data_IF_493421330265
#
_entry.id   IF_493421330265
#
_cell.length_a   1.000
_cell.length_b   1.000
_cell.length_c   1.000
_cell.angle_alpha   90.00
_cell.angle_beta   90.00
_cell.angle_gamma   90.00
#
_symmetry.space_group_name_H-M   'P 1'
#
loop_
_entity.id
_entity.type
_entity.pdbx_description
1 polymer ?
#
# COMPACT_ATOMS: atom_id res chain seq x y z
N UNK A 1 19.94 -41.56 -48.05
CA UNK A 1 19.02 -40.85 -47.22
C UNK A 1 17.77 -40.64 -47.77
N UNK A 2 16.88 -40.42 -46.31
CA UNK A 2 15.34 -41.12 -46.37
C UNK A 2 14.34 -40.20 -46.58
N UNK A 3 14.04 -40.01 -47.78
CA UNK A 3 13.05 -39.47 -48.49
C UNK A 3 11.48 -39.94 -48.44
N UNK A 4 11.25 -40.93 -48.35
CA UNK A 4 9.60 -41.51 -48.38
C UNK A 4 9.52 -40.98 -46.30
N UNK A 5 9.92 -40.75 -45.50
CA UNK A 5 9.73 -40.46 -44.30
C UNK A 5 9.23 -38.72 -44.15
N UNK A 6 9.53 -38.04 -45.00
CA UNK A 6 8.62 -36.80 -44.60
C UNK A 6 7.79 -36.55 -44.50
N UNK A 7 6.79 -37.39 -45.06
CA UNK A 7 5.08 -36.55 -45.47
C UNK A 7 4.55 -37.10 -44.25
N UNK A 8 4.57 -38.58 -43.51
CA UNK A 8 4.25 -38.58 -42.36
C UNK A 8 4.93 -37.40 -40.91
N UNK A 9 6.02 -37.32 -40.95
CA UNK A 9 6.71 -36.15 -40.12
C UNK A 9 5.69 -34.89 -39.98
N UNK A 10 5.68 -34.54 -41.46
CA UNK A 10 5.12 -32.96 -41.65
C UNK A 10 3.56 -33.40 -41.02
N UNK A 11 3.00 -34.52 -41.49
CA UNK A 11 1.61 -34.96 -40.73
C UNK A 11 1.62 -34.83 -39.52
N UNK A 12 2.30 -35.11 -39.19
CA UNK A 12 2.63 -35.54 -37.48
C UNK A 12 2.81 -33.67 -36.97
N UNK A 13 3.82 -33.42 -37.75
CA UNK A 13 3.85 -31.75 -37.18
C UNK A 13 2.58 -30.90 -36.95
N UNK A 14 2.14 -30.99 -38.58
CA UNK A 14 0.59 -30.13 -38.34
C UNK A 14 -0.02 -30.44 -37.58
N UNK A 15 -0.44 -31.99 -36.97
CA UNK A 15 -1.93 -32.38 -35.92
C UNK A 15 -1.07 -31.65 -34.61
N UNK A 16 0.06 -31.95 -34.31
CA UNK A 16 0.57 -31.21 -33.18
C UNK A 16 0.71 -30.24 -32.88
N UNK A 17 0.72 -29.26 -33.84
CA UNK A 17 0.51 -27.54 -34.13
C UNK A 17 -0.63 -27.40 -34.12
N UNK A 18 -1.67 -27.91 -34.77
CA UNK A 18 -2.97 -27.48 -34.44
C UNK A 18 -3.87 -27.92 -33.24
N UNK A 19 -3.39 -29.17 -32.54
CA UNK A 19 -3.35 -28.99 -31.18
C UNK A 19 -3.07 -28.79 -30.03
N UNK A 20 -1.88 -27.70 -30.15
CA UNK A 20 -1.14 -26.62 -29.44
C UNK A 20 -2.10 -25.50 -29.57
N UNK A 21 -2.18 -25.23 -31.02
CA UNK A 21 -3.23 -23.80 -30.54
C UNK A 21 -4.75 -23.79 -30.48
N UNK A 22 -5.60 -24.84 -30.83
CA UNK A 22 -6.33 -25.59 -30.06
C UNK A 22 -7.08 -25.28 -28.57
N UNK A 23 -5.67 -26.32 -28.23
CA UNK A 23 -5.46 -25.74 -26.55
C UNK A 23 -5.34 -24.48 -25.85
N UNK A 24 -4.58 -23.88 -26.90
CA UNK A 24 -4.23 -22.26 -26.28
C UNK A 24 -5.58 -21.14 -26.59
N UNK A 25 -6.46 -21.61 -27.63
CA UNK A 25 -7.73 -20.86 -27.30
C UNK A 25 -8.77 -21.35 -26.51
N UNK A 26 -9.39 -22.90 -26.05
CA UNK A 26 -10.27 -23.43 -25.70
C UNK A 26 -9.72 -23.31 -24.15
N UNK A 27 -8.05 -23.09 -23.72
CA UNK A 27 -8.13 -23.17 -22.49
C UNK A 27 -8.03 -21.64 -22.30
N UNK A 28 -9.21 -21.22 -21.52
CA UNK A 28 -9.38 -19.85 -20.80
C UNK A 28 -8.07 -19.19 -20.06
N UNK A 29 -7.41 -18.44 -21.10
CA UNK A 29 -6.31 -17.30 -20.33
C UNK A 29 -7.15 -16.65 -19.06
N UNK A 30 -7.52 -17.43 -18.08
CA UNK A 30 -8.02 -16.30 -16.94
C UNK A 30 -6.43 -16.05 -16.40
N UNK A 31 -6.58 -14.70 -15.98
CA UNK A 31 -5.58 -13.95 -15.25
C UNK A 31 -5.91 -14.76 -13.83
N UNK A 32 -4.79 -14.67 -13.03
CA UNK A 32 -5.40 -15.49 -11.74
C UNK A 32 -5.67 -14.98 -10.93
N UNK A 33 -6.94 -15.58 -11.09
CA UNK A 33 -7.86 -15.62 -9.83
C UNK A 33 -8.98 -16.40 -9.71
N UNK A 34 -9.16 -17.52 -10.36
CA UNK A 34 -10.07 -17.95 -10.19
C UNK A 34 -10.24 -19.58 -10.74
N UNK A 35 -10.02 -20.54 -9.98
CA UNK A 35 -9.70 -21.60 -9.65
C UNK A 35 -10.00 -22.03 -7.90
N UNK A 36 -11.61 -22.13 -7.89
CA UNK A 36 -12.29 -22.59 -6.21
C UNK A 36 -11.81 -23.88 -5.69
N UNK A 37 -11.63 -24.11 -4.91
CA UNK A 37 -11.00 -25.37 -3.68
C UNK A 37 -9.86 -25.85 -3.57
N UNK A 38 -9.06 -25.19 -2.97
CA UNK A 38 -7.73 -25.64 -2.25
C UNK A 38 -7.85 -24.02 -1.40
N UNK A 39 -7.25 -24.57 0.27
CA UNK A 39 -7.56 -23.86 1.33
C UNK A 39 -6.18 -22.54 1.15
N UNK A 40 -7.11 -21.46 1.26
CA UNK A 40 -6.63 -20.09 1.41
C UNK A 40 -4.80 -19.91 1.55
N UNK A 41 -4.15 -20.02 0.09
CA UNK A 41 -2.41 -19.42 0.00
C UNK A 41 -2.53 -18.56 0.75
N UNK A 42 -2.47 -18.00 2.05
CA UNK A 42 -1.43 -16.97 2.39
C UNK A 42 -1.35 -15.98 1.43
N UNK A 43 -1.88 -14.88 1.23
CA UNK A 43 -1.57 -14.01 -0.07
C UNK A 43 -0.20 -13.42 0.32
N UNK A 44 0.67 -14.01 -0.26
CA UNK A 44 1.68 -13.21 -0.02
C UNK A 44 1.61 -11.52 0.16
N UNK A 45 1.69 -10.95 1.64
CA UNK A 45 1.61 -9.85 1.90
C UNK A 45 3.12 -9.38 1.84
N UNK A 46 2.70 -7.88 0.36
CA UNK A 46 3.69 -7.29 -0.24
C UNK A 46 3.25 -6.10 1.23
N UNK A 47 4.24 -5.80 1.35
CA UNK A 47 4.26 -5.23 2.98
C UNK A 47 5.48 -4.88 4.00
N UNK A 48 5.52 -3.82 3.97
CA UNK A 48 6.62 -2.62 4.95
C UNK A 48 7.10 -3.67 6.13
N UNK A 49 8.69 -3.94 6.06
CA UNK A 49 9.56 -5.00 7.01
C UNK A 49 9.76 -3.70 8.08
N UNK A 50 9.73 -4.04 9.53
CA UNK A 50 10.20 -3.51 10.95
C UNK A 50 11.67 -3.62 10.45
N UNK A 51 12.05 -4.00 9.60
CA UNK A 51 13.88 -3.79 9.52
C UNK A 51 14.65 -3.57 8.07
N UNK A 52 15.14 -2.48 7.78
CA UNK A 52 16.04 -2.32 6.30
C UNK A 52 17.37 -2.33 6.94
N UNK A 53 17.93 -3.49 6.03
CA UNK A 53 19.16 -3.35 6.05
C UNK A 53 19.74 -2.38 5.29
N UNK A 54 21.12 -2.29 5.19
CA UNK A 54 22.12 -0.57 4.34
C UNK A 54 22.08 -1.91 3.47
N UNK A 55 21.88 -1.03 2.24
CA UNK A 55 22.53 -2.14 1.46
C UNK A 55 21.15 -3.00 0.29
N UNK A 56 20.01 -3.15 1.08
CA UNK A 56 18.61 -3.71 0.40
C UNK A 56 17.84 -3.07 0.29
N UNK A 57 18.02 -1.57 -0.13
CA UNK A 57 17.27 -0.92 -0.67
C UNK A 57 16.98 -1.17 -2.65
N UNK A 58 18.04 -1.90 -2.84
CA UNK A 58 18.29 -2.20 -4.05
C UNK A 58 17.56 -3.67 -4.87
N UNK A 59 16.75 -4.25 -3.44
CA UNK A 59 15.91 -5.35 -4.03
C UNK A 59 14.81 -4.96 -3.74
N UNK A 60 13.96 -3.55 -4.33
CA UNK A 60 12.46 -3.97 -4.29
C UNK A 60 11.77 -4.95 -5.06
N UNK A 61 11.15 -5.81 -4.55
CA UNK A 61 10.82 -7.12 -4.97
C UNK A 61 10.21 -6.57 -5.81
N UNK A 62 9.84 -6.53 -7.13
CA UNK A 62 8.96 -6.06 -8.41
C UNK A 62 7.87 -6.72 -8.42
N UNK A 63 6.86 -6.60 -7.30
CA UNK A 63 5.45 -7.30 -7.64
C UNK A 63 4.53 -6.15 -7.90
N UNK A 64 4.31 -6.08 -9.11
CA UNK A 64 3.16 -5.12 -9.43
C UNK A 64 1.92 -5.23 -8.77
N UNK A 65 1.87 -5.87 -8.08
CA UNK A 65 0.46 -5.79 -6.79
C UNK A 65 -0.18 -4.43 -6.61
N UNK A 66 -1.63 -3.80 -7.04
CA UNK A 66 -1.43 -2.67 -6.36
C UNK A 66 -1.70 -2.89 -4.71
N UNK A 67 -1.11 -1.98 -4.01
CA UNK A 67 -0.91 -1.77 -2.65
C UNK A 67 -2.08 -1.11 -1.83
N UNK A 68 -2.58 -0.04 -2.68
CA UNK A 68 -3.05 0.88 -2.20
C UNK A 68 -3.94 1.73 -3.70
N UNK A 69 -4.59 2.63 -3.00
CA UNK A 69 -5.08 3.59 -3.82
C UNK A 69 -5.56 4.73 -3.15
N UNK A 70 -5.78 5.77 -3.62
CA UNK A 70 -6.01 7.44 -2.85
C UNK A 70 -6.51 8.06 -4.11
N UNK A 71 -7.52 8.73 -3.31
CA UNK A 71 -8.04 9.72 -3.69
C UNK A 71 -8.32 11.21 -3.10
N UNK A 72 -8.23 11.99 -3.59
CA UNK A 72 -8.08 13.75 -2.89
C UNK A 72 -9.30 14.37 -3.25
N UNK A 73 -10.15 15.09 -2.18
CA UNK A 73 -11.19 16.23 -2.62
C UNK A 73 -10.93 17.20 -1.92
N UNK A 74 -11.54 18.25 -1.93
CA UNK A 74 -11.34 19.48 -1.22
C UNK A 74 -12.62 19.65 0.07
N UNK A 75 -12.27 21.01 0.55
CA UNK A 75 -13.65 20.58 1.87
C UNK A 75 -15.10 20.54 1.75
N UNK A 76 -15.11 21.33 0.24
CA UNK A 76 -16.83 21.19 -0.56
C UNK A 76 -16.47 19.68 -1.04
N UNK A 77 -15.82 18.19 -1.10
CA UNK A 77 -16.06 16.78 -1.56
C UNK A 77 -15.89 16.82 -3.06
N UNK A 78 -14.97 17.77 -3.50
CA UNK A 78 -14.95 17.96 -5.16
C UNK A 78 -13.63 17.39 -5.44
N UNK A 79 -13.10 16.47 -6.40
CA UNK A 79 -11.76 16.06 -6.89
C UNK A 79 -11.13 17.08 -6.90
N UNK A 80 -9.78 16.86 -6.05
CA UNK A 80 -8.70 17.40 -6.20
C UNK A 80 -7.67 17.05 -6.45
N UNK A 81 -7.08 17.62 -7.54
CA UNK A 81 -5.96 17.35 -8.57
C UNK A 81 -4.79 17.19 -7.79
N UNK A 82 -3.73 16.18 -7.81
CA UNK A 82 -2.66 16.10 -7.28
C UNK A 82 -1.71 15.88 -8.07
N UNK A 83 -0.63 16.60 -7.79
CA UNK A 83 0.62 17.15 -9.21
C UNK A 83 1.49 16.10 -8.42
N UNK A 84 2.76 15.91 -9.66
CA UNK A 84 4.26 15.34 -9.39
C UNK A 84 4.13 13.94 -8.16
N UNK A 85 5.02 13.59 -7.74
CA UNK A 85 4.98 12.22 -7.00
C UNK A 85 4.97 12.62 -5.33
N UNK A 86 3.96 11.53 -4.85
CA UNK A 86 3.71 11.57 -3.59
C UNK A 86 4.39 10.95 -2.40
N UNK A 87 4.80 11.49 -1.44
CA UNK A 87 6.06 10.43 -0.15
C UNK A 87 4.62 10.25 0.99
N UNK A 88 4.29 8.97 1.03
CA UNK A 88 2.78 8.11 1.67
C UNK A 88 3.95 7.37 2.64
N UNK A 89 3.55 8.52 4.05
CA UNK A 89 4.43 7.34 5.37
C UNK A 89 3.48 6.71 6.05
N UNK A 90 4.32 5.40 6.24
CA UNK A 90 3.71 4.37 6.87
C UNK A 90 4.33 4.31 8.47
N UNK A 91 5.26 3.81 8.72
CA UNK A 91 5.97 4.22 9.63
C UNK A 91 7.92 4.79 10.07
N UNK A 92 8.05 5.38 10.72
CA UNK A 92 9.02 5.96 11.05
C UNK A 92 10.64 5.12 12.19
N UNK A 93 11.33 4.32 11.43
CA UNK A 93 12.20 4.01 11.71
C UNK A 93 13.66 4.17 12.43
N UNK A 94 13.88 4.84 13.32
CA UNK A 94 14.90 5.94 14.06
C UNK A 94 15.92 5.40 14.95
N UNK A 95 15.89 4.18 14.90
CA UNK A 95 17.20 3.64 15.95
C UNK A 95 17.67 2.55 15.09
N UNK A 96 19.12 3.05 14.91
CA UNK A 96 19.89 2.63 14.58
C UNK A 96 21.16 1.62 14.98
N UNK A 97 21.28 0.31 14.48
CA UNK A 97 22.13 -0.80 15.13
C UNK A 97 22.87 -2.06 13.82
N UNK A 98 23.57 -2.37 14.15
CA UNK A 98 24.60 -2.91 13.64
C UNK A 98 24.22 -3.52 11.90
N UNK A 99 23.88 -1.78 10.93
CA UNK A 99 23.33 -1.80 10.14
C UNK A 99 21.94 -1.89 10.21
N UNK A 100 21.52 -2.15 10.36
CA UNK A 100 19.84 -2.29 10.78
C UNK A 100 19.55 -1.21 11.11
N UNK A 101 18.46 -0.34 10.41
CA UNK A 101 17.24 0.22 10.91
C UNK A 101 16.15 -0.19 11.83
N UNK A 102 16.13 0.04 13.02
CA UNK A 102 14.68 -0.20 13.91
C UNK A 102 13.86 0.81 14.46
N UNK A 103 12.70 0.13 15.33
CA UNK A 103 12.63 1.02 16.36
C UNK A 103 13.11 1.01 17.47
N UNK A 104 13.31 1.80 18.22
CA UNK A 104 13.63 2.26 19.63
C UNK A 104 12.34 1.39 20.51
N UNK A 105 12.79 0.25 21.30
CA UNK A 105 11.94 -1.00 21.85
C UNK A 105 10.66 -0.46 22.62
N UNK A 106 10.08 -1.19 22.53
CA UNK A 106 8.67 -1.11 23.44
C UNK A 106 8.40 0.02 24.54
N UNK A 107 7.40 1.42 24.33
CA UNK A 107 7.34 2.14 25.15
C UNK A 107 7.10 1.21 26.16
N UNK A 108 7.38 1.66 27.50
CA UNK A 108 7.35 1.75 28.95
C UNK A 108 5.91 1.46 29.25
N UNK A 109 4.64 2.44 28.20
CA UNK A 109 3.47 2.32 27.91
C UNK A 109 2.88 2.25 27.18
N UNK A 110 2.28 1.58 26.07
CA UNK A 110 1.62 1.49 24.66
C UNK A 110 0.65 3.33 25.09
N UNK A 111 0.97 4.35 24.04
CA UNK A 111 0.21 5.07 23.68
C UNK A 111 -0.47 4.70 22.28
N UNK A 112 -0.80 3.96 22.55
CA UNK A 112 -2.00 3.55 21.10
C UNK A 112 -3.01 4.53 21.90
N UNK A 113 -3.78 4.88 21.16
CA UNK A 113 -5.05 5.98 21.28
C UNK A 113 -6.13 5.90 19.69
N UNK A 114 -7.18 5.69 20.07
CA UNK A 114 -8.18 6.16 19.14
C UNK A 114 -8.14 7.75 18.15
N UNK A 115 -7.71 7.87 17.37
CA UNK A 115 -7.77 8.77 16.44
C UNK A 115 -8.59 9.93 16.81
N UNK A 116 -8.18 10.84 17.22
CA UNK A 116 -9.38 12.19 17.58
C UNK A 116 -9.04 12.86 16.65
N UNK A 117 -10.11 13.83 16.29
CA UNK A 117 -10.04 15.04 15.48
C UNK A 117 -9.35 16.14 16.22
N UNK A 118 -8.44 16.21 15.31
CA UNK A 118 -7.21 17.16 15.71
C UNK A 118 -7.07 18.58 14.49
N UNK A 119 -7.37 19.89 14.63
CA UNK A 119 -7.67 20.81 14.67
C UNK A 119 -5.93 20.57 13.58
N UNK A 120 -6.13 21.20 12.15
CA UNK A 120 -5.11 21.10 11.22
C UNK A 120 -4.90 22.77 11.09
N UNK A 121 -3.27 22.82 10.71
CA UNK A 121 -3.58 24.39 10.62
C UNK A 121 -3.92 25.37 9.71
N UNK A 122 -4.56 26.69 10.01
CA UNK A 122 -5.53 26.85 8.71
C UNK A 122 -4.94 27.96 7.90
N UNK A 123 -3.54 27.75 7.66
CA UNK A 123 -2.69 28.63 6.70
C UNK A 123 -2.75 28.15 5.55
N UNK A 124 -3.21 26.61 5.31
CA UNK A 124 -2.87 25.99 3.87
C UNK A 124 -4.41 24.85 3.85
N UNK A 125 -4.49 25.22 2.87
CA UNK A 125 -6.14 24.44 2.01
C UNK A 125 -5.95 22.77 2.83
N UNK A 126 -7.21 22.78 3.30
CA UNK A 126 -7.87 21.13 3.58
C UNK A 126 -7.95 20.66 2.69
N UNK A 127 -7.55 19.74 2.54
CA UNK A 127 -7.29 18.34 1.65
C UNK A 127 -7.82 17.15 2.39
N UNK A 128 -8.55 16.60 2.13
CA UNK A 128 -9.25 14.89 2.28
C UNK A 128 -8.49 13.95 1.47
N UNK A 129 -8.05 13.04 2.00
CA UNK A 129 -7.45 11.62 1.81
C UNK A 129 -8.42 10.74 1.81
N UNK A 130 -9.05 10.57 0.73
CA UNK A 130 -9.64 8.63 1.35
C UNK A 130 -8.60 7.88 0.38
N UNK A 131 -8.22 6.98 1.23
CA UNK A 131 -7.22 5.77 0.67
C UNK A 131 -8.15 4.39 1.26
N UNK A 132 -7.99 3.64 -0.03
CA UNK A 132 -8.14 2.03 0.56
C UNK A 132 -6.88 0.99 -0.02
N UNK A 133 -6.66 0.32 1.11
CA UNK A 133 -5.39 -0.13 1.23
C UNK A 133 -5.80 -1.95 0.91
N UNK A 134 -4.87 -2.87 0.52
CA UNK A 134 -5.29 -3.89 -0.18
C UNK A 134 -4.88 -4.91 0.94
N UNK A 135 -5.79 -6.22 1.05
CA UNK A 135 -5.23 -7.21 2.59
C UNK A 135 -4.36 -7.38 2.82
N UNK A 136 -3.75 -7.08 4.01
CA UNK A 136 -1.89 -7.22 4.23
C UNK A 136 -1.96 -7.75 5.51
N UNK A 137 -1.46 -8.56 6.16
CA UNK A 137 -1.12 -9.18 7.39
C UNK A 137 -0.29 -8.15 8.88
N UNK A 138 -0.97 -6.79 8.44
CA UNK A 138 0.02 -5.29 8.96
C UNK A 138 -1.24 -4.30 9.59
N UNK A 139 -1.44 -3.64 10.74
CA UNK A 139 -2.05 -3.20 11.10
C UNK A 139 -1.47 -1.43 10.77
N UNK A 140 -0.52 -1.49 9.96
CA UNK A 140 0.28 0.10 9.67
C UNK A 140 -0.59 0.58 8.16
N UNK A 141 -1.23 1.88 8.56
CA UNK A 141 -1.51 2.47 7.13
C UNK A 141 -0.53 3.67 6.81
N UNK A 142 -0.87 3.53 5.45
CA UNK A 142 -0.35 5.00 4.54
C UNK A 142 -1.17 6.47 4.92
N UNK A 143 -0.29 7.35 4.73
CA UNK A 143 -0.81 8.74 4.49
C UNK A 143 0.18 9.74 3.94
N UNK A 144 -0.55 11.09 4.05
CA UNK A 144 0.25 12.52 3.62
C UNK A 144 0.12 12.63 5.23
N UNK A 145 1.30 13.24 5.74
CA UNK A 145 1.21 14.18 7.06
C UNK A 145 1.82 15.51 6.55
N UNK A 146 1.19 16.38 7.52
CA UNK A 146 0.52 16.09 8.26
C UNK A 146 -1.43 15.62 8.38
N UNK A 147 -2.09 14.85 9.29
CA UNK A 147 -3.37 14.61 8.72
C UNK A 147 -3.86 14.50 9.92
N UNK A 148 -5.18 14.57 10.27
CA UNK A 148 -6.34 14.47 11.11
C UNK A 148 -7.41 13.83 11.00
N UNK A 149 -8.03 12.94 11.99
CA UNK A 149 -9.42 12.45 11.64
C UNK A 149 -10.59 13.01 11.33
N UNK A 150 -11.17 12.45 9.81
CA UNK A 150 -12.29 12.96 9.41
C UNK A 150 -13.51 12.45 9.56
N UNK A 151 -13.71 11.67 10.05
CA UNK A 151 -15.01 11.01 10.43
C UNK A 151 -14.90 10.11 11.78
N UNK A 152 -15.13 10.21 13.30
CA UNK A 152 -15.44 9.87 14.53
C UNK A 152 -16.02 8.56 13.80
N UNK A 153 -16.44 7.92 12.76
CA UNK A 153 -17.13 6.35 12.92
C UNK A 153 -16.33 5.36 12.65
N UNK A 154 -14.81 6.03 12.26
CA UNK A 154 -13.89 4.71 11.73
C UNK A 154 -12.55 4.58 12.98
N UNK A 155 -12.78 3.15 13.00
CA UNK A 155 -11.78 3.26 14.43
C UNK A 155 -10.18 2.88 14.30
N UNK A 156 -9.64 4.38 13.84
CA UNK A 156 -8.69 3.83 13.24
C UNK A 156 -7.70 4.38 15.19
N UNK A 157 -6.17 3.84 14.91
CA UNK A 157 -5.29 3.72 16.06
C UNK A 157 -4.07 4.59 15.93
N UNK A 158 -4.13 5.76 16.42
CA UNK A 158 -2.78 6.54 16.61
C UNK A 158 -1.84 5.76 17.93
N UNK A 159 -0.66 5.33 16.59
CA UNK A 159 0.27 4.92 17.71
C UNK A 159 1.45 6.22 17.82
N UNK A 160 1.48 6.87 18.89
CA UNK A 160 1.86 7.99 19.21
C UNK A 160 3.60 7.66 19.64
N UNK A 161 3.95 6.85 19.95
CA UNK A 161 5.63 6.42 20.21
C UNK A 161 5.93 6.25 18.91
N UNK A 162 5.23 5.56 18.16
CA UNK A 162 5.92 4.80 16.64
C UNK A 162 5.95 5.96 15.89
N UNK A 163 5.08 6.95 16.02
CA UNK A 163 4.02 7.85 15.02
C UNK A 163 3.74 7.31 13.53
N UNK A 164 2.68 6.07 14.15
CA UNK A 164 1.99 5.47 12.93
C UNK A 164 0.60 5.42 12.99
N UNK A 165 -0.43 5.34 11.86
CA UNK A 165 -1.61 4.80 11.69
C UNK A 165 -1.78 3.62 11.88
N UNK A 166 -2.44 3.32 12.75
CA UNK A 166 -2.98 1.92 12.71
C UNK A 166 -4.28 1.55 12.40
N UNK A 167 -5.12 0.00 11.81
CA UNK A 167 -6.23 -0.21 11.58
C UNK A 167 -6.47 -1.06 12.74
N UNK A 168 -7.97 -1.18 13.31
CA UNK A 168 -7.55 -2.98 13.71
C UNK A 168 -7.34 -3.93 13.53
N UNK A 169 -6.82 -4.87 14.22
CA UNK A 169 -6.04 -6.04 13.39
C UNK A 169 -7.30 -7.12 12.65
N UNK A 170 -8.88 -7.08 13.07
CA UNK A 170 -9.51 -7.57 12.26
C UNK A 170 -10.20 -7.17 10.90
N UNK A 171 -9.69 -5.68 10.98
CA UNK A 171 -9.22 -5.15 9.35
C UNK A 171 -8.61 -5.70 8.78
N UNK A 172 -7.49 -6.36 8.99
CA UNK A 172 -5.95 -6.32 7.97
C UNK A 172 -6.04 -7.21 6.52
N UNK A 173 -7.20 -8.84 7.05
CA UNK A 173 -7.25 -9.34 5.73
C UNK A 173 -8.14 -9.07 4.98
N UNK A 174 -8.68 -7.94 4.88
CA UNK A 174 -9.67 -7.22 4.36
C UNK A 174 -9.11 -5.81 3.60
N UNK A 175 -9.77 -5.43 2.55
CA UNK A 175 -9.43 -3.94 1.78
C UNK A 175 -10.21 -3.14 2.64
N UNK A 176 -9.46 -2.41 3.19
CA UNK A 176 -10.04 -1.57 4.26
C UNK A 176 -9.95 -0.17 3.56
N UNK A 177 -10.75 0.81 3.50
CA UNK A 177 -11.21 2.08 3.09
C UNK A 177 -11.14 3.18 4.31
N UNK A 178 -10.30 4.30 4.68
CA UNK A 178 -10.42 5.00 5.78
C UNK A 178 -9.95 6.80 4.90
N UNK A 179 -10.52 7.80 5.43
CA UNK A 179 -10.49 9.25 5.50
C UNK A 179 -9.75 10.04 6.53
N UNK A 180 -9.11 10.78 6.15
CA UNK A 180 -8.45 11.72 6.67
C UNK A 180 -8.21 13.02 6.08
N UNK A 181 -7.90 14.23 7.27
CA UNK A 181 -7.64 15.77 6.70
C UNK A 181 -6.00 15.40 6.34
N UNK A 182 -5.87 16.55 5.05
CA UNK A 182 -4.40 17.09 5.36
C UNK A 182 -4.16 18.35 4.75
N UNK A 183 -3.13 18.87 5.45
CA UNK A 183 -2.67 20.36 4.99
C UNK A 183 -1.21 19.76 3.89
N UNK A 184 -0.94 18.86 3.73
CA UNK A 184 0.18 18.20 3.07
C UNK A 184 0.04 18.77 1.60
N UNK A 185 -0.69 19.11 0.91
CA UNK A 185 -0.65 19.70 -0.32
C UNK A 185 -0.97 21.37 -0.45
N UNK A 186 -0.10 21.69 -1.23
CA UNK A 186 0.09 23.23 -1.91
C UNK A 186 -0.38 23.72 -3.50
N UNK A 187 -1.25 24.00 -3.88
CA UNK A 187 -1.44 24.00 -5.50
C UNK A 187 -1.20 22.87 -6.27
N UNK A 188 -1.65 21.53 -5.14
CA UNK A 188 -1.66 20.09 -5.62
C UNK A 188 -0.49 19.74 -6.25
N UNK A 189 0.92 19.92 -5.14
CA UNK A 189 1.80 19.75 -5.13
C UNK A 189 2.19 19.03 -3.50
N UNK A 190 2.53 18.08 -3.14
CA UNK A 190 3.24 18.02 -1.84
C UNK A 190 4.25 19.10 -1.34
N UNK A 191 4.10 19.46 -0.48
CA UNK A 191 4.71 21.02 0.02
C UNK A 191 6.23 19.85 1.03
N UNK A 192 7.35 19.86 0.18
CA UNK A 192 8.82 19.78 0.48
C UNK A 192 9.08 19.92 1.80
N UNK A 193 8.47 20.52 2.37
CA UNK A 193 8.53 20.67 4.27
C UNK A 193 7.23 21.23 4.83
N UNK A 194 6.83 20.19 5.60
CA UNK A 194 5.75 20.30 6.54
C UNK A 194 5.80 21.09 7.48
N UNK A 195 6.57 21.94 8.10
CA UNK A 195 6.83 21.99 9.64
C UNK A 195 5.46 21.56 10.53
N UNK A 196 5.65 20.37 11.22
CA UNK A 196 5.55 20.60 12.85
C UNK A 196 5.17 21.55 13.23
N UNK A 197 4.27 22.51 13.38
CA UNK A 197 3.86 23.20 14.13
C UNK A 197 3.58 22.73 15.69
N UNK A 198 4.89 22.65 16.53
CA UNK A 198 4.40 22.21 17.77
C UNK A 198 4.22 23.61 18.36
N UNK A 199 3.32 24.34 19.19
CA UNK A 199 3.62 25.10 20.38
C UNK A 199 4.17 24.46 21.49
N UNK A 200 5.52 24.69 21.24
CA UNK A 200 6.12 23.96 22.47
C UNK A 200 5.42 24.93 23.67
N UNK A 201 4.70 24.17 24.27
CA UNK A 201 4.28 24.73 25.51
C UNK A 201 5.07 24.69 26.29
N UNK A 202 5.87 25.99 26.97
CA UNK A 202 6.77 26.23 27.59
C UNK A 202 6.53 25.25 28.76
#
# INVERSE_FOLDING_TARGET
MGWPMIGPVIKIALATWALTLLLFFVVPRAPSGTWRGVPVPLRHAVGFTDQVALGELGRIIQKSDEVLRIRFFDPEQRPYAVEGPLYLRGAILHYYQDGHWRFLGHPVFPFQRPLGARPLPAYRPLVLQEITIEPMDRQELFCLWPFAGSDPGLWLIEDVAHRRLLRPEENCRERFTYTLWTTALEEGTQAPLNPLVFPQDV
#
